data_IF_643798633209
#
_entry.id   IF_643798633209
#
_cell.length_a   1.000
_cell.length_b   1.000
_cell.length_c   1.000
_cell.angle_alpha   90.00
_cell.angle_beta   90.00
_cell.angle_gamma   90.00
#
_symmetry.space_group_name_H-M   'P 1'
#
loop_
_entity.id
_entity.type
_entity.pdbx_description
1 polymer ?
#
# COMPACT_ATOMS: atom_id res chain seq x y z
N UNK A 1 15.19 -2.96 -37.60
CA UNK A 1 16.01 -2.00 -38.28
C UNK A 1 15.10 -1.15 -39.04
N UNK A 2 15.17 -0.10 -38.68
CA UNK A 2 14.76 0.89 -39.68
C UNK A 2 15.53 2.41 -39.59
N UNK A 3 16.48 2.89 -38.92
CA UNK A 3 16.55 3.54 -38.51
C UNK A 3 17.61 4.76 -39.50
N UNK A 4 17.96 4.06 -40.85
CA UNK A 4 18.95 4.23 -41.46
C UNK A 4 18.53 4.58 -43.06
N UNK A 5 16.95 4.13 -43.26
CA UNK A 5 16.16 4.28 -44.36
C UNK A 5 15.25 6.13 -43.68
N UNK A 6 15.33 5.83 -42.50
CA UNK A 6 14.65 7.04 -42.12
C UNK A 6 15.33 8.63 -42.40
N UNK A 7 16.94 8.17 -42.33
CA UNK A 7 17.52 9.85 -42.83
C UNK A 7 17.68 9.89 -44.09
N UNK A 8 17.78 8.78 -44.74
CA UNK A 8 17.94 8.70 -46.10
C UNK A 8 16.68 9.55 -47.07
N UNK A 9 15.34 9.14 -46.40
CA UNK A 9 13.86 9.55 -46.80
C UNK A 9 14.07 11.38 -46.56
N UNK A 10 14.52 11.68 -45.21
CA UNK A 10 14.90 13.47 -44.69
C UNK A 10 15.85 13.88 -45.46
N UNK A 11 16.76 13.28 -45.66
CA UNK A 11 17.43 13.74 -46.78
C UNK A 11 17.34 13.90 -48.22
N UNK A 12 16.89 13.15 -48.46
CA UNK A 12 15.94 13.17 -50.04
C UNK A 12 15.28 14.22 -50.48
N UNK A 13 14.36 14.39 -49.42
CA UNK A 13 13.19 15.76 -49.63
C UNK A 13 13.77 17.07 -49.53
N UNK A 14 14.89 16.83 -48.52
CA UNK A 14 15.48 18.61 -48.48
C UNK A 14 16.54 18.70 -49.46
N UNK A 15 17.25 17.87 -49.84
CA UNK A 15 17.82 17.96 -50.96
C UNK A 15 17.45 18.12 -52.57
N UNK A 16 16.35 17.24 -52.43
CA UNK A 16 14.91 18.25 -53.95
C UNK A 16 14.73 18.96 -53.62
N UNK A 17 14.15 19.77 -52.50
CA UNK A 17 13.80 21.30 -52.45
C UNK A 17 14.71 22.00 -52.44
N UNK A 18 16.43 21.49 -52.33
CA UNK A 18 17.38 22.71 -52.27
C UNK A 18 17.66 22.77 -53.93
N UNK A 19 17.58 21.30 -54.44
CA UNK A 19 17.87 20.97 -55.96
C UNK A 19 17.16 22.21 -57.15
N UNK A 20 15.86 21.79 -56.42
CA UNK A 20 14.48 22.35 -57.12
C UNK A 20 14.42 23.90 -56.99
N UNK A 21 15.15 24.80 -55.50
CA UNK A 21 14.98 25.92 -55.42
C UNK A 21 16.35 26.68 -56.14
N UNK A 22 17.72 25.68 -56.10
CA UNK A 22 18.63 26.31 -57.20
C UNK A 22 18.27 26.51 -58.57
N UNK A 23 17.48 25.53 -58.91
CA UNK A 23 16.97 25.57 -60.31
C UNK A 23 16.44 26.53 -60.66
N UNK A 24 14.94 27.32 -59.88
CA UNK A 24 14.31 28.20 -59.56
C UNK A 24 15.12 29.46 -59.48
N UNK A 25 15.77 29.68 -58.83
CA UNK A 25 16.54 30.83 -58.87
C UNK A 25 17.32 31.14 -59.96
N UNK A 26 17.97 30.14 -60.73
CA UNK A 26 18.85 30.51 -61.87
C UNK A 26 17.97 30.73 -63.14
N UNK A 27 17.11 30.22 -62.79
CA UNK A 27 15.71 30.36 -64.42
C UNK A 27 15.11 31.99 -64.17
N UNK A 28 15.11 32.44 -62.60
CA UNK A 28 14.51 33.85 -62.25
C UNK A 28 15.48 34.77 -63.11
N UNK A 29 17.11 34.36 -62.25
CA UNK A 29 18.09 35.14 -62.46
C UNK A 29 18.11 35.26 -64.28
N UNK A 30 18.12 33.88 -65.40
CA UNK A 30 18.40 34.37 -66.43
C UNK A 30 17.10 35.06 -66.99
N UNK A 31 15.69 35.05 -66.70
CA UNK A 31 14.43 35.51 -67.09
C UNK A 31 14.71 37.49 -66.41
N UNK A 32 15.13 37.88 -65.23
CA UNK A 32 15.46 39.16 -65.08
C UNK A 32 16.84 39.61 -65.61
N UNK A 33 17.78 38.66 -66.62
CA UNK A 33 18.76 39.62 -66.82
C UNK A 33 18.33 39.37 -68.74
N UNK A 34 17.07 39.07 -69.05
CA UNK A 34 16.27 39.24 -70.59
C UNK A 34 15.26 40.06 -70.27
N UNK A 35 15.00 40.46 -69.38
CA UNK A 35 13.86 41.30 -68.89
C UNK A 35 14.35 42.47 -69.38
N UNK A 36 13.49 43.67 -70.17
CA UNK A 36 14.33 44.99 -71.00
C UNK A 36 14.84 45.66 -70.09
N UNK A 37 16.11 46.35 -70.14
CA UNK A 37 16.83 47.33 -69.39
C UNK A 37 15.80 48.12 -69.40
N UNK A 38 15.77 49.38 -68.52
CA UNK A 38 15.20 50.22 -68.56
C UNK A 38 15.99 51.51 -69.01
N UNK A 39 15.49 52.18 -70.11
CA UNK A 39 16.56 53.17 -70.54
C UNK A 39 16.31 54.63 -69.62
N UNK A 40 17.08 54.74 -69.16
CA UNK A 40 17.03 55.98 -68.20
C UNK A 40 18.47 56.60 -68.43
N UNK A 41 17.90 58.28 -69.50
CA UNK A 41 18.69 59.11 -70.16
C UNK A 41 19.00 59.90 -68.76
N UNK A 42 19.44 59.90 -67.26
CA UNK A 42 19.29 60.46 -66.34
C UNK A 42 21.33 60.81 -65.89
N UNK A 43 21.02 62.29 -65.66
CA UNK A 43 22.46 62.32 -65.95
C UNK A 43 23.16 61.87 -64.32
N UNK A 44 22.54 61.32 -63.19
CA UNK A 44 22.64 60.46 -62.14
C UNK A 44 23.85 59.75 -62.35
N UNK A 45 23.47 58.45 -63.37
CA UNK A 45 24.08 57.22 -63.65
C UNK A 45 25.81 57.46 -63.93
N UNK A 46 26.21 58.76 -64.33
CA UNK A 46 27.45 59.37 -64.49
C UNK A 46 28.56 58.74 -63.30
N UNK A 47 28.24 59.35 -61.66
CA UNK A 47 28.78 59.33 -60.60
C UNK A 47 28.66 58.32 -59.45
N UNK A 48 27.43 57.53 -59.71
CA UNK A 48 27.26 55.83 -59.29
C UNK A 48 27.75 54.78 -59.59
N UNK A 49 28.26 53.83 -58.42
CA UNK A 49 28.98 52.70 -59.72
C UNK A 49 27.77 51.51 -59.78
N UNK A 50 27.26 51.59 -60.46
CA UNK A 50 26.43 50.91 -61.22
C UNK A 50 26.35 49.18 -61.14
N UNK A 51 26.00 49.34 -59.98
CA UNK A 51 24.99 48.18 -59.36
C UNK A 51 23.96 47.36 -60.22
N UNK A 52 23.46 45.98 -60.08
CA UNK A 52 22.57 45.55 -60.68
C UNK A 52 21.11 46.11 -60.77
N UNK A 53 21.15 46.04 -58.86
CA UNK A 53 19.75 46.96 -58.39
C UNK A 53 19.25 48.27 -59.10
N UNK A 54 20.67 48.85 -59.12
CA UNK A 54 20.19 50.76 -59.68
C UNK A 54 20.11 50.24 -61.12
N UNK A 55 20.26 49.22 -62.31
CA UNK A 55 20.00 49.17 -63.32
C UNK A 55 18.55 48.24 -63.33
N UNK A 56 17.87 47.33 -62.80
CA UNK A 56 17.46 47.02 -62.55
C UNK A 56 16.04 47.33 -61.86
N UNK A 57 16.07 47.52 -60.99
CA UNK A 57 15.18 47.77 -59.70
C UNK A 57 14.26 49.55 -59.50
N UNK A 58 15.59 50.20 -59.56
CA UNK A 58 15.58 51.64 -59.23
C UNK A 58 14.55 52.27 -60.24
N UNK A 59 14.09 51.99 -61.57
CA UNK A 59 13.03 52.44 -62.15
C UNK A 59 11.87 52.09 -62.03
N UNK A 60 11.78 50.71 -61.29
CA UNK A 60 10.53 50.27 -61.37
C UNK A 60 9.28 50.71 -59.94
N UNK A 61 8.31 51.50 -60.63
CA UNK A 61 7.30 52.13 -58.86
C UNK A 61 7.41 50.96 -58.15
N UNK A 62 6.96 51.53 -56.94
CA UNK A 62 7.08 51.02 -55.91
C UNK A 62 6.40 49.67 -55.33
N UNK A 63 5.27 49.34 -56.52
CA UNK A 63 4.04 48.39 -56.71
C UNK A 63 4.93 47.30 -57.22
N UNK A 64 5.62 47.86 -58.43
CA UNK A 64 6.13 46.60 -59.32
C UNK A 64 7.52 46.04 -58.61
N UNK A 65 8.35 46.70 -58.06
CA UNK A 65 9.15 45.67 -56.96
C UNK A 65 8.38 44.86 -56.28
N UNK A 66 7.45 45.39 -55.64
CA UNK A 66 6.99 44.26 -54.62
C UNK A 66 6.20 43.01 -55.72
N UNK A 67 5.59 43.38 -56.44
CA UNK A 67 5.21 42.04 -57.61
C UNK A 67 6.05 41.55 -58.12
N UNK A 68 7.58 41.70 -58.69
CA UNK A 68 8.82 41.11 -58.77
C UNK A 68 8.97 40.34 -57.82
N UNK A 69 9.42 40.41 -56.29
CA UNK A 69 9.74 40.03 -55.25
C UNK A 69 8.76 38.92 -55.31
N UNK A 70 7.02 39.05 -55.18
CA UNK A 70 6.08 37.91 -54.89
C UNK A 70 6.13 36.77 -56.03
N UNK A 71 6.33 37.54 -57.05
CA UNK A 71 6.77 36.09 -58.03
C UNK A 71 8.23 35.62 -58.08
N UNK A 72 9.00 35.98 -57.11
CA UNK A 72 10.47 35.27 -57.03
C UNK A 72 9.81 34.08 -55.79
N UNK A 73 9.83 35.04 -54.56
CA UNK A 73 9.61 33.98 -53.22
C UNK A 73 8.10 33.28 -53.43
N UNK A 74 6.95 33.24 -54.00
CA UNK A 74 5.77 32.69 -54.03
C UNK A 74 6.30 31.03 -54.60
N UNK A 75 6.77 30.98 -55.84
CA UNK A 75 7.06 29.27 -55.92
C UNK A 75 8.64 28.96 -54.83
N UNK A 76 9.15 29.55 -54.62
CA UNK A 76 10.59 29.37 -53.78
C UNK A 76 9.62 28.69 -52.20
N UNK A 77 8.25 29.39 -51.70
CA UNK A 77 7.62 29.56 -50.18
C UNK A 77 6.58 27.94 -50.61
N UNK A 78 6.42 27.82 -51.44
CA UNK A 78 5.70 26.72 -52.28
C UNK A 78 6.68 25.31 -52.39
N UNK A 79 7.63 25.46 -52.51
CA UNK A 79 8.56 23.88 -52.87
C UNK A 79 9.11 23.62 -51.17
N UNK A 80 9.07 24.72 -50.41
CA UNK A 80 10.15 24.81 -49.03
C UNK A 80 8.58 24.15 -48.33
N UNK A 81 6.93 24.50 -48.73
CA UNK A 81 6.14 23.95 -47.95
C UNK A 81 5.62 22.61 -48.55
N UNK A 82 5.90 22.23 -49.34
CA UNK A 82 5.65 20.40 -50.05
C UNK A 82 6.92 20.22 -48.92
N UNK A 83 8.15 20.25 -49.29
CA UNK A 83 8.97 19.22 -48.55
C UNK A 83 8.59 19.24 -46.87
N UNK A 84 7.90 20.49 -46.46
CA UNK A 84 7.57 20.00 -45.30
C UNK A 84 6.69 19.19 -44.73
N UNK A 85 5.31 19.14 -45.60
CA UNK A 85 4.53 18.55 -45.61
C UNK A 85 4.62 16.76 -46.12
N UNK A 86 5.39 16.91 -47.11
CA UNK A 86 5.65 15.14 -46.93
C UNK A 86 7.39 15.09 -46.07
N UNK A 87 7.44 15.82 -45.27
CA UNK A 87 8.63 15.61 -44.02
C UNK A 87 7.56 14.62 -42.75
N UNK A 88 6.33 15.60 -42.52
CA UNK A 88 5.21 16.00 -41.73
C UNK A 88 4.98 14.08 -42.06
N UNK A 89 3.88 13.92 -42.97
CA UNK A 89 3.77 12.46 -43.39
C UNK A 89 4.36 11.34 -42.97
N UNK A 90 6.11 11.97 -43.44
CA UNK A 90 6.41 10.53 -43.62
C UNK A 90 6.88 10.08 -41.68
N UNK A 91 6.60 11.49 -40.19
CA UNK A 91 6.87 11.69 -39.17
C UNK A 91 5.53 10.74 -38.54
N UNK A 92 4.13 11.09 -38.95
CA UNK A 92 2.74 10.40 -38.99
C UNK A 92 2.74 9.45 -38.71
N UNK A 93 3.41 8.64 -39.65
CA UNK A 93 3.23 6.72 -40.12
C UNK A 93 4.04 6.53 -38.92
N UNK A 94 5.05 6.59 -39.10
CA UNK A 94 5.93 6.17 -38.12
C UNK A 94 5.44 5.94 -36.62
N UNK A 95 4.82 7.13 -35.70
CA UNK A 95 3.96 7.61 -34.60
C UNK A 95 2.87 6.49 -34.86
N UNK A 96 2.20 6.25 -35.70
CA UNK A 96 1.36 5.14 -35.63
C UNK A 96 1.38 3.76 -35.60
N UNK A 97 2.61 3.38 -36.06
CA UNK A 97 3.55 1.76 -36.38
C UNK A 97 4.09 1.62 -34.72
N UNK A 98 4.73 2.88 -34.22
CA UNK A 98 4.69 2.87 -32.92
C UNK A 98 3.89 2.14 -31.45
N UNK A 99 2.63 3.57 -32.19
CA UNK A 99 1.40 3.41 -31.54
C UNK A 99 1.02 2.15 -30.98
N UNK A 100 0.94 1.33 -32.49
CA UNK A 100 0.53 0.18 -32.79
C UNK A 100 1.68 -1.14 -31.74
N UNK A 101 2.50 -0.98 -31.81
CA UNK A 101 2.77 -1.65 -31.12
C UNK A 101 3.03 -1.43 -29.46
N UNK A 102 3.04 -0.11 -29.09
CA UNK A 102 3.03 0.22 -27.96
C UNK A 102 1.44 -0.35 -27.03
N UNK A 103 0.41 -0.38 -27.92
CA UNK A 103 -0.63 -0.96 -27.84
C UNK A 103 -0.71 -2.54 -27.19
N UNK A 104 -0.11 -3.39 -28.40
CA UNK A 104 0.09 -4.63 -27.99
C UNK A 104 1.21 -4.52 -26.91
N UNK A 105 1.55 -4.19 -26.33
CA UNK A 105 2.41 -4.03 -25.14
C UNK A 105 1.61 -4.26 -24.05
N UNK A 106 1.01 -2.48 -24.26
CA UNK A 106 -0.14 -2.48 -22.79
C UNK A 106 -1.71 -3.57 -22.59
N UNK A 107 -1.19 -4.37 -23.73
CA UNK A 107 -2.54 -5.72 -24.00
C UNK A 107 -1.71 -6.21 -22.90
N UNK A 108 -0.31 -6.64 -22.99
CA UNK A 108 0.19 -8.34 -22.68
C UNK A 108 0.41 -7.48 -21.20
N UNK A 109 0.72 -6.66 -20.69
CA UNK A 109 0.74 -6.05 -19.30
C UNK A 109 -0.87 -6.45 -18.63
N UNK A 110 -1.40 -5.71 -19.45
CA UNK A 110 -2.64 -6.09 -18.85
C UNK A 110 -3.24 -7.40 -18.32
N UNK A 111 -3.33 -8.02 -19.77
CA UNK A 111 -2.84 -10.16 -19.26
C UNK A 111 -2.32 -10.42 -18.19
N UNK A 112 -1.07 -9.96 -18.06
CA UNK A 112 0.07 -10.45 -16.97
C UNK A 112 -0.94 -9.54 -15.90
N UNK A 113 -1.06 -8.72 -15.39
CA UNK A 113 -2.06 -8.04 -14.16
C UNK A 113 -2.91 -8.92 -14.06
N UNK A 114 -3.86 -9.28 -14.81
CA UNK A 114 -5.16 -10.17 -14.59
C UNK A 114 -4.22 -11.58 -13.71
N UNK A 115 -3.55 -12.30 -14.21
CA UNK A 115 -2.69 -13.21 -13.94
C UNK A 115 -2.17 -12.73 -12.55
N UNK A 116 -1.57 -11.97 -11.80
CA UNK A 116 -1.08 -11.44 -10.76
C UNK A 116 -2.17 -11.33 -9.98
N UNK A 117 -3.70 -10.71 -10.31
CA UNK A 117 -4.48 -10.51 -9.68
C UNK A 117 -5.12 -11.87 -9.08
N UNK A 118 -5.41 -13.34 -9.81
CA UNK A 118 -5.75 -14.45 -9.65
C UNK A 118 -4.84 -14.72 -8.29
N UNK A 119 -3.76 -14.97 -8.54
CA UNK A 119 -2.08 -14.94 -7.66
C UNK A 119 -2.25 -14.10 -6.43
N UNK A 120 -2.79 -13.27 -6.58
CA UNK A 120 -3.26 -12.69 -5.47
C UNK A 120 -4.30 -12.85 -4.37
N UNK A 121 -4.98 -13.30 -4.74
CA UNK A 121 -6.51 -13.34 -4.59
C UNK A 121 -6.38 -15.13 -3.91
N UNK A 122 -5.27 -16.12 -4.59
CA UNK A 122 -4.97 -17.03 -3.79
C UNK A 122 -3.97 -17.28 -2.71
N UNK A 123 -3.14 -16.07 -2.79
CA UNK A 123 -2.65 -15.91 -1.88
C UNK A 123 -2.74 -15.44 -0.32
N UNK A 124 -4.05 -14.34 -0.94
CA UNK A 124 -5.13 -14.19 0.06
C UNK A 124 -5.48 -14.59 0.87
N UNK A 125 -6.30 -15.76 0.41
CA UNK A 125 -6.69 -17.18 0.71
C UNK A 125 -6.06 -18.39 1.75
N UNK A 126 -4.93 -18.07 0.81
CA UNK A 126 -3.90 -18.80 2.17
C UNK A 126 -3.29 -18.17 3.18
N UNK A 127 -3.06 -17.09 2.94
CA UNK A 127 -2.68 -16.37 4.26
C UNK A 127 -4.31 -16.42 5.29
N UNK A 128 -5.37 -15.79 4.97
CA UNK A 128 -6.58 -16.22 5.68
C UNK A 128 -7.05 -17.27 6.59
N UNK A 129 -6.24 -18.31 5.80
CA UNK A 129 -6.56 -19.97 6.67
C UNK A 129 -5.23 -19.94 7.65
N UNK A 130 -3.91 -19.34 7.11
CA UNK A 130 -3.06 -19.61 7.94
C UNK A 130 -3.10 -18.83 9.12
N UNK A 131 -3.54 -17.64 8.86
CA UNK A 131 -4.32 -16.52 10.14
C UNK A 131 -5.30 -17.49 11.10
N UNK A 132 -6.14 -18.15 10.98
CA UNK A 132 -6.91 -18.67 11.68
C UNK A 132 -6.35 -20.09 12.28
N UNK A 133 -6.01 -20.46 11.43
CA UNK A 133 -4.66 -21.46 11.90
C UNK A 133 -3.69 -21.24 13.33
N UNK A 134 -3.20 -20.19 12.80
CA UNK A 134 -2.19 -19.55 14.16
C UNK A 134 -2.64 -18.92 15.18
N UNK A 135 -4.22 -18.63 14.70
CA UNK A 135 -4.93 -18.16 15.82
C UNK A 135 -5.10 -19.22 16.71
N UNK A 136 -6.25 -20.52 16.16
CA UNK A 136 -6.46 -21.44 16.96
C UNK A 136 -5.01 -21.84 17.69
N UNK A 137 -3.98 -22.04 17.15
CA UNK A 137 -2.48 -22.65 17.48
C UNK A 137 -2.46 -21.66 19.06
N UNK A 138 -2.31 -20.64 18.98
CA UNK A 138 -2.03 -19.70 20.10
C UNK A 138 -3.14 -19.34 21.28
N UNK A 139 -4.61 -19.66 20.68
CA UNK A 139 -5.58 -19.99 22.22
C UNK A 139 -5.58 -21.27 22.37
N UNK A 140 -4.96 -22.81 21.84
CA UNK A 140 -4.49 -23.94 22.29
C UNK A 140 -3.43 -23.94 23.18
N UNK A 141 -2.74 -23.16 22.62
CA UNK A 141 -1.47 -22.76 24.06
C UNK A 141 -1.48 -22.22 25.38
N UNK A 142 -2.53 -21.10 25.27
CA UNK A 142 -2.86 -20.38 26.36
C UNK A 142 -3.83 -20.86 27.15
N UNK A 143 -4.85 -22.34 26.37
CA UNK A 143 -5.48 -23.05 27.31
C UNK A 143 -4.76 -24.47 28.21
N UNK A 144 -3.77 -24.29 27.26
CA UNK A 144 -2.50 -26.00 27.78
C UNK A 144 -1.81 -24.74 28.94
N UNK A 145 -1.22 -24.39 29.00
CA UNK A 145 -0.74 -23.03 30.44
C UNK A 145 -1.48 -23.01 31.15
N UNK A 146 -3.02 -22.48 31.07
CA UNK A 146 -3.93 -22.14 32.28
C UNK A 146 -4.38 -23.18 32.30
N UNK A 147 -4.47 -24.92 32.13
CA UNK A 147 -4.85 -26.04 32.32
C UNK A 147 -3.43 -26.47 33.34
N UNK A 148 -2.37 -26.31 33.26
CA UNK A 148 -1.30 -26.85 33.62
C UNK A 148 -1.16 -26.04 35.11
N UNK A 149 -1.35 -24.73 35.35
CA UNK A 149 -1.09 -23.76 36.39
C UNK A 149 -2.64 -24.54 37.47
N UNK A 150 -3.68 -24.19 37.08
CA UNK A 150 -4.66 -25.06 37.54
C UNK A 150 -4.50 -26.37 38.43
N UNK A 151 -4.11 -27.05 37.34
CA UNK A 151 -3.89 -28.79 38.14
C UNK A 151 -2.31 -28.55 39.27
N UNK A 152 -1.62 -27.75 38.71
CA UNK A 152 -0.83 -27.99 39.74
C UNK A 152 -1.70 -26.76 41.04
N UNK A 153 -1.86 -26.18 41.36
CA UNK A 153 -2.80 -25.51 42.32
C UNK A 153 -3.79 -26.31 43.11
N UNK A 154 -4.34 -27.49 42.24
CA UNK A 154 -5.01 -28.54 42.78
C UNK A 154 -4.34 -29.26 43.48
N UNK A 155 -3.21 -30.18 42.80
CA UNK A 155 -2.68 -30.80 43.46
C UNK A 155 -1.87 -30.33 45.01
N UNK A 156 -1.53 -29.15 44.70
CA UNK A 156 -0.55 -28.70 46.19
C UNK A 156 -1.88 -28.02 47.28
N UNK A 157 -3.34 -27.87 47.00
CA UNK A 157 -3.82 -28.25 47.76
C UNK A 157 -4.87 -29.23 48.59
N UNK A 158 -4.55 -30.22 47.85
CA UNK A 158 -4.91 -31.72 47.99
C UNK A 158 -4.16 -31.95 49.08
N UNK A 159 -2.93 -31.49 49.05
CA UNK A 159 -1.70 -32.45 49.90
C UNK A 159 -1.69 -32.10 50.98
N UNK A 160 -2.04 -30.74 51.73
CA UNK A 160 -1.75 -30.39 53.02
C UNK A 160 -2.48 -29.48 53.77
N UNK A 161 -3.28 -29.65 54.36
CA UNK A 161 -4.53 -29.03 54.69
C UNK A 161 -3.61 -27.85 55.84
N UNK A 162 -2.42 -28.16 56.96
CA UNK A 162 -1.80 -26.94 57.26
C UNK A 162 -0.70 -26.30 56.32
N UNK A 163 -0.75 -26.01 55.38
CA UNK A 163 0.18 -25.30 54.76
C UNK A 163 -0.66 -23.87 54.57
N UNK A 164 -0.50 -22.92 55.52
CA UNK A 164 -1.72 -21.81 55.45
C UNK A 164 -0.51 -20.43 55.09
N UNK A 165 0.74 -20.21 55.51
CA UNK A 165 1.27 -18.77 55.40
C UNK A 165 2.03 -18.92 53.77
N UNK A 166 2.27 -20.19 53.05
CA UNK A 166 2.71 -20.02 51.58
C UNK A 166 2.07 -20.37 50.43
N UNK A 167 1.28 -21.46 51.24
CA UNK A 167 0.62 -22.22 49.68
C UNK A 167 -0.55 -20.15 48.95
N UNK A 168 -1.32 -19.67 49.76
CA UNK A 168 -1.86 -18.32 49.33
C UNK A 168 -1.42 -17.42 48.44
N UNK A 169 0.29 -17.21 48.91
CA UNK A 169 0.62 -16.04 47.53
C UNK A 169 0.91 -17.16 46.25
N UNK A 170 1.61 -18.16 46.40
CA UNK A 170 2.15 -19.10 44.99
C UNK A 170 0.21 -18.90 44.41
N UNK A 171 -0.63 -19.50 45.10
CA UNK A 171 -1.80 -19.29 44.49
C UNK A 171 -2.26 -18.24 43.91
N UNK A 172 -2.55 -16.91 44.79
CA UNK A 172 -2.43 -15.86 44.32
C UNK A 172 -1.77 -15.20 42.83
N UNK A 173 -0.48 -15.87 42.79
CA UNK A 173 -0.08 -15.68 41.74
C UNK A 173 0.02 -16.43 40.51
N UNK A 174 -0.42 -17.50 40.87
CA UNK A 174 -1.48 -18.62 39.64
C UNK A 174 -2.65 -18.02 39.34
N UNK A 175 -3.44 -17.87 40.23
CA UNK A 175 -4.51 -17.47 39.81
C UNK A 175 -4.22 -15.51 39.00
N UNK A 176 -3.65 -14.84 39.53
CA UNK A 176 -3.66 -13.44 38.91
C UNK A 176 -3.20 -13.69 37.27
N UNK A 177 -1.87 -14.76 37.07
CA UNK A 177 -1.45 -15.05 36.11
C UNK A 177 -2.53 -15.53 34.65
N UNK A 178 -3.24 -16.70 35.73
CA UNK A 178 -4.47 -17.36 35.28
C UNK A 178 -5.70 -16.12 34.76
N UNK A 179 -6.16 -15.28 35.28
CA UNK A 179 -6.74 -14.24 35.46
C UNK A 179 -6.61 -13.03 33.72
N UNK A 180 -4.95 -12.71 34.00
CA UNK A 180 -4.34 -12.43 32.52
C UNK A 180 -4.91 -13.24 31.28
N UNK A 181 -4.18 -14.24 31.35
CA UNK A 181 -4.77 -15.52 30.36
C UNK A 181 -6.35 -15.36 29.88
N UNK A 182 -7.18 -15.49 31.03
CA UNK A 182 -8.63 -15.70 30.59
C UNK A 182 -9.67 -14.03 30.06
N UNK A 183 -8.82 -13.01 30.50
CA UNK A 183 -9.14 -12.07 30.31
C UNK A 183 -9.23 -11.89 28.83
N UNK A 184 -7.62 -12.13 28.08
CA UNK A 184 -7.26 -12.02 26.82
C UNK A 184 -7.91 -13.70 25.45
N UNK A 185 -8.47 -14.15 26.68
CA UNK A 185 -9.40 -15.27 25.85
C UNK A 185 -10.95 -14.67 25.35
N UNK A 186 -11.23 -13.56 25.93
CA UNK A 186 -12.62 -12.97 26.27
C UNK A 186 -13.45 -13.98 26.59
N UNK A 187 -13.22 -14.74 27.12
CA UNK A 187 -14.82 -15.54 27.67
C UNK A 187 -15.36 -15.36 28.67
N UNK A 188 -16.30 -14.81 28.99
CA UNK A 188 -17.35 -14.60 29.62
C UNK A 188 -17.05 -15.22 30.99
N UNK A 189 -17.56 -16.67 30.14
CA UNK A 189 -17.93 -17.73 31.04
C UNK A 189 -16.91 -17.97 32.15
N UNK A 190 -15.47 -17.64 31.69
CA UNK A 190 -14.01 -17.95 32.31
C UNK A 190 -14.21 -16.59 33.39
N UNK A 191 -14.37 -16.04 33.11
CA UNK A 191 -14.06 -14.54 33.71
C UNK A 191 -15.52 -14.65 34.93
N UNK A 192 -16.66 -15.21 34.31
CA UNK A 192 -17.77 -15.61 35.33
C UNK A 192 -17.27 -16.35 36.28
N UNK A 193 -16.24 -17.92 36.05
CA UNK A 193 -15.77 -18.41 37.55
C UNK A 193 -14.99 -17.56 38.06
N UNK A 194 -13.89 -16.98 37.14
CA UNK A 194 -12.63 -16.20 38.07
C UNK A 194 -13.40 -15.57 38.95
N UNK A 195 -14.10 -14.49 38.76
CA UNK A 195 -14.75 -13.45 39.87
C UNK A 195 -15.74 -14.67 41.10
N UNK A 196 -16.25 -15.69 40.83
CA UNK A 196 -16.39 -16.40 41.87
C UNK A 196 -15.69 -17.15 42.72
N UNK A 197 -14.28 -17.38 42.15
CA UNK A 197 -13.41 -17.87 43.05
C UNK A 197 -12.47 -16.38 43.86
N UNK A 198 -12.53 -15.37 43.19
CA UNK A 198 -11.94 -14.09 44.11
C UNK A 198 -12.98 -13.80 45.31
N UNK A 199 -14.24 -13.61 45.16
CA UNK A 199 -15.25 -13.64 45.97
C UNK A 199 -15.04 -14.28 47.02
N UNK A 200 -14.98 -15.80 46.68
CA UNK A 200 -14.84 -16.90 47.91
C UNK A 200 -13.65 -16.67 48.76
N UNK A 201 -12.51 -16.36 48.22
CA UNK A 201 -11.60 -16.02 48.31
C UNK A 201 -10.80 -14.95 49.66
N UNK A 202 -11.94 -13.61 49.24
CA UNK A 202 -11.82 -12.48 49.81
C UNK A 202 -12.85 -12.75 50.87
N UNK A 203 -14.01 -13.64 50.76
CA UNK A 203 -14.64 -14.00 52.37
C UNK A 203 -13.70 -15.00 52.84
N UNK A 204 -13.08 -15.58 52.58
CA UNK A 204 -11.89 -16.67 53.23
C UNK A 204 -11.09 -15.84 54.22
N UNK A 205 -10.17 -14.97 53.65
CA UNK A 205 -9.60 -14.07 54.13
C UNK A 205 -9.97 -13.24 55.00
N UNK A 206 -11.16 -12.41 55.00
CA UNK A 206 -11.97 -11.70 56.01
C UNK A 206 -12.04 -12.82 57.10
N UNK A 207 -12.89 -13.81 56.87
CA UNK A 207 -12.87 -14.85 57.90
C UNK A 207 -11.64 -15.41 58.78
N UNK A 208 -10.40 -15.21 57.98
CA UNK A 208 -9.49 -16.22 58.66
C UNK A 208 -8.96 -14.29 59.68
N UNK A 209 -9.15 -13.39 58.86
CA UNK A 209 -8.89 -11.97 59.59
C UNK A 209 -9.68 -11.77 61.19
N UNK A 210 -10.90 -12.61 61.08
CA UNK A 210 -11.47 -12.56 62.29
C UNK A 210 -11.00 -13.41 63.46
N UNK A 211 -10.47 -14.50 63.13
CA UNK A 211 -10.37 -15.75 63.56
C UNK A 211 -8.99 -15.48 64.68
N UNK A 212 -8.09 -14.89 63.97
CA UNK A 212 -7.03 -14.59 64.20
C UNK A 212 -6.85 -13.01 65.14
N UNK A 213 -7.48 -12.31 64.87
CA UNK A 213 -8.02 -11.24 66.14
C UNK A 213 -7.88 -11.42 67.24
N UNK A 214 -9.55 -12.52 67.17
CA UNK A 214 -9.75 -13.29 68.26
C UNK A 214 -9.15 -14.40 68.73
N UNK A 215 -8.37 -14.91 68.16
CA UNK A 215 -6.80 -15.84 68.71
C UNK A 215 -6.06 -14.70 69.76
N UNK A 216 -6.21 -13.26 68.94
CA UNK A 216 -4.61 -12.56 69.55
C UNK A 216 -5.66 -12.08 71.11
N UNK A 217 -7.14 -12.01 71.05
CA UNK A 217 -7.70 -11.08 72.21
C UNK A 217 -7.65 -12.17 73.04
N UNK A 218 -7.97 -13.55 72.80
CA UNK A 218 -8.07 -14.66 73.88
C UNK A 218 -6.73 -14.88 74.60
N UNK A 219 -5.69 -14.35 73.76
CA UNK A 219 -4.26 -14.69 74.66
C UNK A 219 -4.35 -13.46 75.85
N UNK A 220 -4.99 -12.64 75.75
CA UNK A 220 -5.28 -11.39 76.58
C UNK A 220 -6.75 -12.38 77.34
N UNK A 221 -7.13 -12.29 77.36
CA UNK A 221 -8.04 -13.13 77.85
C UNK A 221 -9.05 -14.52 77.66
N UNK A 222 -8.36 -15.76 78.65
CA UNK A 222 -8.49 -16.58 78.41
C UNK A 222 -10.18 -17.23 78.32
N UNK A 223 -11.01 -16.34 78.93
CA UNK A 223 -12.29 -16.71 79.11
C UNK A 223 -13.16 -16.29 78.19
N UNK A 224 -12.65 -15.85 77.02
CA UNK A 224 -13.44 -15.23 75.67
C UNK A 224 -13.84 -16.70 75.01
N UNK A 225 -14.60 -16.92 74.14
CA UNK A 225 -15.44 -17.64 73.53
C UNK A 225 -15.29 -17.20 72.19
N UNK A 226 -14.94 -18.09 71.06
CA UNK A 226 -14.95 -17.46 69.71
C UNK A 226 -16.58 -17.54 69.75
N UNK A 227 -16.83 -16.38 68.40
CA UNK A 227 -17.74 -16.05 67.96
C UNK A 227 -18.33 -17.77 67.26
N UNK A 228 -19.52 -17.97 67.94
CA UNK A 228 -20.37 -19.01 67.68
C UNK A 228 -20.59 -19.58 65.75
N UNK A 229 -20.02 -20.50 65.79
CA UNK A 229 -19.97 -20.60 63.91
C UNK A 229 -18.73 -20.09 63.26
N UNK A 230 -17.99 -19.64 63.39
CA UNK A 230 -16.60 -19.03 63.11
C UNK A 230 -16.28 -20.10 62.17
N UNK A 231 -15.75 -21.32 62.79
CA UNK A 231 -15.05 -22.27 62.20
C UNK A 231 -15.26 -23.12 61.22
N UNK A 232 -17.00 -22.82 61.25
CA UNK A 232 -17.70 -23.90 60.75
C UNK A 232 -18.21 -23.05 59.53
N UNK A 233 -17.98 -21.43 59.21
CA UNK A 233 -17.93 -20.90 58.19
C UNK A 233 -16.87 -20.68 57.04
N UNK A 234 -15.76 -21.08 57.97
CA UNK A 234 -14.43 -20.97 57.27
C UNK A 234 -14.21 -22.55 56.48
N UNK A 235 -14.94 -23.31 57.33
CA UNK A 235 -15.04 -24.70 56.25
C UNK A 235 -15.56 -25.13 55.62
N UNK A 236 -17.35 -24.37 55.59
CA UNK A 236 -18.21 -23.85 53.97
C UNK A 236 -17.51 -23.06 53.14
N UNK A 237 -17.24 -22.26 53.34
CA UNK A 237 -16.13 -21.11 52.57
C UNK A 237 -14.88 -21.96 51.50
N UNK A 238 -14.56 -22.42 52.40
CA UNK A 238 -13.27 -23.52 51.86
C UNK A 238 -13.78 -24.71 51.15
N UNK A 239 -14.77 -25.70 51.57
CA UNK A 239 -15.79 -26.23 50.87
C UNK A 239 -16.43 -25.91 49.72
N UNK A 240 -16.82 -24.73 49.61
CA UNK A 240 -17.71 -23.82 48.10
C UNK A 240 -16.75 -23.88 47.52
N UNK A 241 -15.10 -23.00 47.72
CA UNK A 241 -14.18 -22.96 46.92
C UNK A 241 -13.68 -24.61 46.26
N UNK A 242 -13.69 -25.60 46.69
CA UNK A 242 -13.22 -26.78 46.73
C UNK A 242 -14.18 -27.38 45.44
N UNK A 243 -15.38 -26.74 45.44
CA UNK A 243 -16.55 -27.39 44.91
C UNK A 243 -16.27 -26.56 43.26
N UNK A 244 -15.66 -25.19 43.56
CA UNK A 244 -15.98 -24.24 42.26
C UNK A 244 -14.65 -24.67 41.39
N UNK A 245 -13.38 -24.94 42.39
CA UNK A 245 -12.29 -25.66 41.58
C UNK A 245 -12.43 -27.21 41.44
N UNK A 246 -13.30 -27.88 41.49
CA UNK A 246 -13.39 -29.41 41.15
C UNK A 246 -14.49 -29.38 40.34
N UNK A 247 -15.58 -28.28 40.16
CA UNK A 247 -16.02 -28.36 39.52
C UNK A 247 -15.45 -28.22 37.89
N UNK A 248 -14.87 -29.36 37.53
CA UNK A 248 -13.89 -29.49 36.01
C UNK A 248 -15.38 -29.05 34.72
N UNK A 249 -16.41 -29.72 35.20
CA UNK A 249 -17.34 -29.47 34.15
C UNK A 249 -17.53 -28.27 33.43
N UNK A 250 -16.92 -27.21 34.02
CA UNK A 250 -17.29 -26.08 33.85
C UNK A 250 -15.54 -25.52 32.69
N UNK A 251 -14.79 -26.01 32.90
CA UNK A 251 -13.35 -25.81 32.23
C UNK A 251 -13.71 -26.64 31.06
N UNK A 252 -14.25 -28.08 31.65
CA UNK A 252 -14.31 -28.93 30.16
C UNK A 252 -15.40 -28.32 29.35
N UNK A 253 -16.76 -28.37 29.24
CA UNK A 253 -17.41 -27.59 28.96
C UNK A 253 -16.97 -25.93 27.79
N UNK A 254 -16.13 -25.21 28.54
CA UNK A 254 -16.13 -23.72 27.91
C UNK A 254 -14.82 -24.85 26.81
N UNK A 255 -13.67 -25.58 27.39
CA UNK A 255 -13.25 -26.45 26.13
C UNK A 255 -13.52 -26.93 25.01
N UNK A 256 -14.44 -27.79 25.23
CA UNK A 256 -15.62 -28.55 24.43
C UNK A 256 -15.89 -27.16 23.49
N UNK A 257 -16.95 -26.04 24.04
CA UNK A 257 -17.46 -24.89 23.51
C UNK A 257 -16.08 -24.43 22.15
N UNK A 258 -15.25 -24.25 22.84
CA UNK A 258 -14.30 -23.67 21.89
C UNK A 258 -12.93 -24.53 21.16
N UNK A 259 -13.03 -25.33 20.99
CA UNK A 259 -12.28 -26.40 20.64
C UNK A 259 -13.04 -27.17 19.81
N UNK A 260 -14.58 -27.12 19.98
CA UNK A 260 -15.48 -28.51 18.76
C UNK A 260 -14.87 -27.82 17.63
N UNK A 261 -15.01 -28.61 16.18
CA UNK A 261 -14.98 -28.51 14.98
C UNK A 261 -16.34 -27.53 14.74
N UNK A 262 -16.28 -26.51 14.13
CA UNK A 262 -17.36 -25.81 13.21
C UNK A 262 -18.24 -26.60 12.81
N UNK A 263 -19.57 -26.95 12.70
CA UNK A 263 -20.67 -27.75 11.97
C UNK A 263 -20.92 -27.39 10.65
#
# INVERSE_FOLDING_TARGET
MPEKTKIEARSFAVAGAVVLSIIWLGLFIVVSFHSNRCDDSTLWSLFAPRTWWDTHISCLRMNEVGDTAAGAFAPLAFIWFLATVFLQRNELQITRDELAVSRGVAIRQAEEFEDQTLHMAAANEATLKSIQTSYRLSVMDRWLKLSAIIRRAQREVTYDPFVQEGLTEDLRRLFEEAASLAFNLGDRAVETWFQKVLDLDTQLQFLQSELFAYEHEQYDDPERVPPAGLEAEIEDCRRAMLDIIHGDEILFNIAKKHFAPPS
#
